data_IF_653555263771
#
_entry.id   IF_653555263771
#
_cell.length_a   1.000
_cell.length_b   1.000
_cell.length_c   1.000
_cell.angle_alpha   90.00
_cell.angle_beta   90.00
_cell.angle_gamma   90.00
#
_symmetry.space_group_name_H-M   'P 1'
#
loop_
_entity.id
_entity.type
_entity.pdbx_description
1 polymer ?
#
# COMPACT_ATOMS: atom_id res chain seq x y z
N UNK A 1 7.72 14.00 7.93
CA UNK A 1 8.36 13.05 7.04
C UNK A 1 9.03 11.90 8.50
N UNK A 2 10.06 12.74 9.19
CA UNK A 2 10.97 12.08 10.01
C UNK A 2 10.31 10.87 10.72
N UNK A 3 9.47 10.83 11.63
CA UNK A 3 8.62 9.81 12.05
C UNK A 3 8.37 8.70 11.17
N UNK A 4 8.06 8.65 10.02
CA UNK A 4 7.98 8.00 9.20
C UNK A 4 9.41 7.12 9.05
N UNK A 5 10.08 7.68 8.72
CA UNK A 5 11.40 7.46 8.44
C UNK A 5 12.12 6.56 9.20
N UNK A 6 11.63 7.10 10.56
CA UNK A 6 12.15 6.18 12.02
C UNK A 6 11.64 4.76 12.44
N UNK A 7 10.61 4.99 11.86
CA UNK A 7 9.16 3.93 12.34
C UNK A 7 9.74 2.40 11.25
N UNK A 8 9.99 3.37 10.00
CA UNK A 8 9.96 2.01 8.60
C UNK A 8 11.74 1.49 9.04
N UNK A 9 12.59 1.92 9.63
CA UNK A 9 13.82 1.74 9.98
C UNK A 9 13.74 0.53 10.46
N UNK A 10 12.87 1.38 12.00
CA UNK A 10 12.66 0.27 13.16
C UNK A 10 12.37 -1.42 13.06
N UNK A 11 11.79 -1.30 11.74
CA UNK A 11 10.23 -2.08 11.23
C UNK A 11 11.18 -3.00 10.15
N UNK A 12 12.41 -2.95 10.04
CA UNK A 12 13.42 -3.49 9.36
C UNK A 12 14.15 -3.32 8.02
N UNK A 13 13.63 -2.00 7.60
CA UNK A 13 14.24 -1.16 6.74
C UNK A 13 15.98 -0.99 6.33
N UNK A 14 16.56 -1.48 5.99
CA UNK A 14 18.14 -1.43 5.90
C UNK A 14 18.48 -0.01 5.81
N UNK A 15 17.71 0.74 4.74
CA UNK A 15 18.08 2.23 4.20
C UNK A 15 16.47 2.81 3.53
N UNK A 16 16.41 3.68 4.30
CA UNK A 16 15.37 4.43 3.67
C UNK A 16 16.04 6.35 3.37
N UNK A 17 15.46 7.20 2.29
CA UNK A 17 15.49 8.15 2.17
C UNK A 17 14.00 8.61 1.70
N UNK A 18 13.78 10.27 1.80
CA UNK A 18 13.21 10.94 0.74
C UNK A 18 13.77 11.82 0.17
N UNK A 19 13.30 11.73 -1.21
CA UNK A 19 13.85 12.85 -2.28
C UNK A 19 12.69 13.28 -2.24
N UNK A 20 12.91 14.86 -2.61
CA UNK A 20 11.85 15.88 -3.38
C UNK A 20 11.97 15.73 -4.42
N UNK A 21 11.19 15.62 -5.54
CA UNK A 21 11.43 15.55 -7.44
C UNK A 21 11.75 16.89 -7.64
N UNK A 22 12.77 17.38 -8.57
CA UNK A 22 13.56 18.42 -8.58
C UNK A 22 12.10 19.05 -9.81
N UNK A 23 11.86 18.16 -10.76
CA UNK A 23 10.76 18.77 -12.16
C UNK A 23 9.15 18.91 -11.20
N UNK A 24 9.40 18.92 -10.50
CA UNK A 24 7.91 18.50 -9.63
C UNK A 24 7.94 18.37 -7.94
N UNK A 25 7.81 19.92 -7.31
CA UNK A 25 8.31 20.13 -6.14
C UNK A 25 6.87 19.58 -4.81
N UNK A 26 5.91 19.32 -5.44
CA UNK A 26 4.92 18.58 -4.75
C UNK A 26 5.10 16.95 -4.98
N UNK A 27 5.81 16.82 -5.62
CA UNK A 27 5.85 14.97 -5.64
C UNK A 27 7.33 15.03 -4.67
N UNK A 28 7.17 13.59 -3.69
CA UNK A 28 7.97 13.29 -3.32
C UNK A 28 8.57 11.38 -3.36
N UNK A 29 9.26 11.33 -3.76
CA UNK A 29 9.85 10.21 -3.85
C UNK A 29 10.88 9.09 -2.86
N UNK A 30 10.19 8.16 -2.17
CA UNK A 30 10.42 7.45 -1.05
C UNK A 30 11.34 6.04 -1.65
N UNK A 31 12.61 5.73 -1.49
CA UNK A 31 13.36 5.23 -1.94
C UNK A 31 13.46 3.61 -0.23
N UNK A 32 13.33 2.77 -0.29
CA UNK A 32 13.52 1.97 0.74
C UNK A 32 14.14 0.76 0.26
N UNK A 33 15.60 0.43 0.91
CA UNK A 33 16.00 -0.99 0.75
C UNK A 33 15.72 -1.74 2.08
N UNK A 34 15.52 -3.30 1.85
CA UNK A 34 15.16 -4.03 2.82
C UNK A 34 15.69 -5.61 2.26
N UNK A 35 16.08 -5.81 3.24
CA UNK A 35 16.73 -7.44 3.00
C UNK A 35 16.21 -8.60 2.87
N UNK A 36 14.91 -8.14 2.73
CA UNK A 36 14.12 -9.44 1.77
C UNK A 36 12.26 -8.84 1.73
N UNK A 37 12.03 -9.60 0.56
CA UNK A 37 10.22 -9.33 0.47
C UNK A 37 9.50 -9.81 1.78
N UNK A 38 9.81 -11.43 2.28
CA UNK A 38 9.58 -11.42 3.87
C UNK A 38 9.75 -9.99 5.08
N UNK A 39 10.78 -9.64 5.04
CA UNK A 39 10.94 -8.67 5.80
C UNK A 39 10.26 -7.30 5.50
N UNK A 40 9.92 -6.96 4.22
CA UNK A 40 8.88 -5.81 3.78
C UNK A 40 7.41 -6.62 4.29
N UNK A 41 6.80 -7.69 4.11
CA UNK A 41 5.98 -8.47 4.68
C UNK A 41 5.72 -8.37 5.93
N UNK A 42 6.80 -8.96 6.68
CA UNK A 42 6.68 -8.56 8.14
C UNK A 42 6.66 -6.99 8.28
N UNK A 43 7.24 -5.77 7.98
CA UNK A 43 6.98 -5.16 8.43
C UNK A 43 5.53 -3.84 8.39
N UNK A 44 4.88 -4.67 7.17
CA UNK A 44 3.62 -3.95 6.94
C UNK A 44 2.67 -4.87 7.89
N UNK A 45 2.85 -5.98 7.54
CA UNK A 45 1.34 -6.94 8.72
C UNK A 45 1.68 -7.44 10.13
N UNK A 46 3.14 -8.04 10.17
CA UNK A 46 3.07 -8.27 11.58
C UNK A 46 3.94 -6.99 12.41
N UNK A 47 4.71 -6.32 12.45
CA UNK A 47 5.73 -5.79 13.23
C UNK A 47 5.35 -4.18 13.37
N UNK A 48 3.84 -3.65 12.98
CA UNK A 48 3.63 -2.40 13.02
C UNK A 48 2.92 -1.81 14.35
N UNK A 49 3.22 -1.12 15.11
CA UNK A 49 2.95 -0.67 16.25
C UNK A 49 1.63 0.32 15.98
N UNK A 50 0.58 0.51 17.00
CA UNK A 50 0.02 1.83 17.38
C UNK A 50 -0.24 3.40 16.61
N UNK A 51 1.64 3.67 17.47
CA UNK A 51 2.31 4.47 16.84
C UNK A 51 2.87 4.49 15.37
N UNK A 52 3.37 3.88 14.77
CA UNK A 52 3.10 3.87 13.46
C UNK A 52 2.11 4.22 12.55
N UNK A 53 1.20 3.14 12.74
CA UNK A 53 -0.22 3.42 11.97
C UNK A 53 -0.23 5.26 12.21
N UNK A 54 -0.44 5.77 13.27
CA UNK A 54 -0.42 7.23 13.73
C UNK A 54 0.20 7.93 12.57
N UNK A 55 1.30 7.50 12.47
CA UNK A 55 2.57 8.15 11.71
C UNK A 55 2.08 8.30 9.81
N UNK A 56 1.74 7.01 9.66
CA UNK A 56 1.46 7.10 8.19
C UNK A 56 0.06 7.57 7.82
N UNK A 57 -0.88 6.97 8.91
CA UNK A 57 -2.25 8.07 8.61
C UNK A 57 -1.81 9.58 8.47
N UNK A 58 -1.03 10.07 9.02
CA UNK A 58 -0.63 11.27 9.71
C UNK A 58 -0.03 11.49 8.18
N UNK A 59 1.25 10.82 7.76
CA UNK A 59 1.73 11.07 6.21
C UNK A 59 0.14 11.39 5.01
N UNK A 60 -0.10 9.98 4.93
CA UNK A 60 -1.53 10.11 4.09
C UNK A 60 -2.50 11.01 4.39
N UNK A 61 -2.92 11.99 4.99
CA UNK A 61 -3.13 13.57 5.26
C UNK A 61 -2.63 14.66 4.61
N UNK A 62 -1.30 14.23 3.92
CA UNK A 62 -0.64 15.27 3.66
C UNK A 62 -0.36 14.93 1.86
N UNK A 63 -0.88 14.10 1.49
CA UNK A 63 -1.35 13.62 0.20
C UNK A 63 -2.38 14.83 -0.63
N UNK A 64 -1.76 15.19 -1.94
CA UNK A 64 -2.83 16.01 -2.48
C UNK A 64 -4.09 15.45 -2.55
N UNK A 65 -5.52 15.86 -2.46
CA UNK A 65 -6.84 15.80 -2.67
C UNK A 65 -7.15 14.67 -3.57
N UNK A 66 -7.72 13.08 -3.31
CA UNK A 66 -7.67 12.34 -4.51
C UNK A 66 -6.77 11.44 -4.95
N UNK A 67 -5.25 12.00 -4.32
CA UNK A 67 -4.71 10.84 -5.11
C UNK A 67 -4.01 9.83 -4.16
N UNK A 68 -3.55 8.95 -4.22
CA UNK A 68 -2.99 8.03 -3.15
C UNK A 68 -1.24 7.41 -4.02
N UNK A 69 -0.35 7.37 -3.09
CA UNK A 69 0.98 6.86 -2.99
C UNK A 69 1.20 5.48 -3.84
N UNK A 70 1.89 6.10 -5.44
CA UNK A 70 2.07 4.67 -6.49
C UNK A 70 3.86 3.89 -5.76
N UNK A 71 3.23 2.85 -5.48
CA UNK A 71 4.71 1.74 -4.75
C UNK A 71 4.73 0.99 -6.15
N UNK A 72 6.34 0.75 -6.10
CA UNK A 72 6.51 -0.40 -7.02
C UNK A 72 8.03 -0.84 -6.57
N UNK A 73 8.24 -2.07 -6.49
CA UNK A 73 9.16 -3.19 -5.87
C UNK A 73 9.71 -3.75 -6.65
N UNK A 74 11.14 -3.57 -6.55
CA UNK A 74 12.55 -4.19 -7.76
C UNK A 74 13.57 -4.34 -6.81
N UNK A 75 14.15 -5.16 -7.62
CA UNK A 75 15.35 -5.92 -7.06
C UNK A 75 16.78 -5.75 -7.86
N UNK A 76 17.58 -5.37 -7.01
CA UNK A 76 18.73 -5.01 -8.05
C UNK A 76 19.78 -6.41 -9.10
N UNK A 77 18.92 -6.03 -10.01
CA UNK A 77 19.33 -6.74 -11.42
C UNK A 77 20.94 -7.32 -11.37
N UNK A 78 21.91 -6.43 -10.35
CA UNK A 78 23.39 -6.76 -10.33
C UNK A 78 23.43 -8.26 -9.67
N UNK A 79 22.09 -8.22 -8.58
CA UNK A 79 22.64 -9.87 -7.33
C UNK A 79 21.62 -10.57 -8.02
N UNK A 80 20.83 -10.34 -8.62
CA UNK A 80 19.16 -11.51 -8.67
C UNK A 80 19.95 -12.48 -10.12
N UNK A 81 18.65 -13.44 -9.96
CA UNK A 81 18.75 -14.39 -11.22
C UNK A 81 18.39 -13.40 -12.54
N UNK A 82 19.17 -13.31 -13.82
CA UNK A 82 18.71 -12.53 -14.76
C UNK A 82 17.93 -13.34 -15.36
N UNK A 83 16.40 -12.89 -15.24
CA UNK A 83 15.20 -13.23 -15.70
C UNK A 83 16.02 -12.58 -17.64
N UNK A 84 16.00 -13.74 -18.36
CA UNK A 84 16.38 -13.36 -19.79
C UNK A 84 14.64 -13.89 -19.96
N UNK A 85 14.30 -12.17 -20.77
CA UNK A 85 12.82 -12.57 -21.52
C UNK A 85 13.23 -13.67 -22.41
N UNK A 86 12.51 -14.72 -22.73
CA UNK A 86 12.66 -15.54 -23.92
C UNK A 86 12.70 -14.70 -25.47
N UNK A 87 12.81 -15.06 -26.52
CA UNK A 87 12.96 -14.48 -27.68
C UNK A 87 11.86 -13.66 -27.88
N UNK A 88 12.06 -12.22 -28.38
CA UNK A 88 10.51 -11.59 -28.61
C UNK A 88 10.19 -12.85 -29.86
N UNK A 89 8.70 -13.65 -30.41
CA UNK A 89 8.18 -13.89 -31.04
C UNK A 89 7.66 -15.23 -30.40
N UNK A 90 7.36 -15.71 -29.49
CA UNK A 90 6.20 -16.11 -29.69
C UNK A 90 4.70 -15.37 -29.17
N UNK A 91 4.18 -14.91 -29.92
CA UNK A 91 2.91 -14.57 -29.41
C UNK A 91 1.65 -15.29 -28.36
N UNK A 92 1.75 -14.95 -27.14
CA UNK A 92 0.61 -16.05 -26.25
C UNK A 92 -0.17 -15.73 -26.52
N UNK A 93 -0.86 -17.03 -27.09
CA UNK A 93 -2.22 -17.80 -27.64
C UNK A 93 -3.01 -16.51 -26.23
N UNK A 94 -4.19 -16.10 -26.98
CA UNK A 94 -4.88 -15.13 -26.17
C UNK A 94 -5.02 -15.80 -24.40
N UNK A 95 -4.11 -15.04 -23.44
CA UNK A 95 -4.82 -15.13 -22.17
C UNK A 95 -5.99 -13.88 -21.95
N UNK A 96 -7.35 -14.47 -21.95
CA UNK A 96 -8.28 -13.76 -22.25
C UNK A 96 -7.95 -13.02 -20.74
N UNK A 97 -8.44 -11.29 -21.57
CA UNK A 97 -8.34 -10.80 -19.82
C UNK A 97 -9.03 -10.81 -18.82
N UNK A 98 -7.91 -11.47 -17.31
CA UNK A 98 -8.41 -11.76 -16.46
C UNK A 98 -8.55 -10.23 -15.78
N UNK A 99 -9.59 -9.89 -15.56
CA UNK A 99 -10.25 -8.75 -15.12
C UNK A 99 -8.89 -8.10 -14.17
N UNK A 100 -8.84 -6.65 -14.28
CA UNK A 100 -7.68 -5.62 -13.49
C UNK A 100 -8.92 -5.98 -12.45
N UNK A 101 -8.36 -6.35 -11.37
CA UNK A 101 -9.03 -5.97 -10.13
C UNK A 101 -9.12 -4.35 -9.71
N UNK A 102 -10.35 -4.34 -10.03
CA UNK A 102 -11.06 -2.67 -9.47
C UNK A 102 -10.72 -2.74 -7.92
N UNK A 103 -10.16 -1.68 -7.29
CA UNK A 103 -10.20 -0.86 -6.10
C UNK A 103 -11.16 -1.51 -5.18
N UNK A 104 -11.15 -2.32 -4.15
CA UNK A 104 -11.78 -2.71 -3.44
C UNK A 104 -12.59 -1.53 -2.16
N UNK A 105 -14.25 -1.65 -3.07
CA UNK A 105 -14.95 -0.99 -1.95
C UNK A 105 -15.31 -0.73 -0.96
N UNK A 106 -15.09 0.25 -0.32
CA UNK A 106 -15.60 0.82 1.04
C UNK A 106 -17.46 0.31 1.05
N UNK A 107 -17.17 -0.78 1.69
CA UNK A 107 -18.87 -0.98 2.67
C UNK A 107 -19.38 -0.20 3.56
N UNK A 108 -19.75 0.98 2.90
CA UNK A 108 -20.61 1.45 3.52
C UNK A 108 -21.71 0.89 4.14
N UNK A 109 -21.61 0.35 5.69
CA UNK A 109 -23.04 -0.23 6.39
C UNK A 109 -24.08 1.02 6.14
N UNK A 110 -25.28 0.50 5.30
CA UNK A 110 -26.42 1.10 5.34
C UNK A 110 -27.34 0.59 6.54
N UNK A 111 -27.35 1.45 7.42
CA UNK A 111 -28.79 1.44 8.48
C UNK A 111 -29.94 0.81 7.79
N UNK A 112 -30.47 -0.61 8.65
CA UNK A 112 -32.38 -0.78 8.42
C UNK A 112 -32.50 -0.60 9.69
N UNK A 113 -33.85 0.28 9.31
CA UNK A 113 -34.43 0.63 10.60
C UNK A 113 -35.20 -0.68 10.99
N UNK A 114 -35.22 -1.06 11.99
CA UNK A 114 -36.05 -2.13 12.71
C UNK A 114 -37.65 -1.73 13.11
N UNK A 115 -38.56 -2.07 12.86
CA UNK A 115 -39.73 -1.50 12.53
C UNK A 115 -40.45 -1.42 13.98
N UNK A 116 -41.36 -0.55 14.46
CA UNK A 116 -42.04 -0.34 15.51
C UNK A 116 -43.47 -1.74 14.89
N UNK A 117 -43.04 -2.56 15.84
CA UNK A 117 -44.65 -3.69 16.43
C UNK A 117 -44.79 -2.87 18.04
N UNK A 118 -45.55 -2.27 18.05
CA UNK A 118 -46.34 -1.81 19.32
C UNK A 118 -47.13 -3.29 19.93
N UNK A 119 -46.81 -3.90 21.08
CA UNK A 119 -47.72 -4.39 21.69
C UNK A 119 -48.11 -4.07 23.08
N UNK A 120 -49.59 -3.66 22.87
CA UNK A 120 -50.59 -3.27 23.83
C UNK A 120 -50.26 -3.78 25.37
N UNK A 121 -50.88 -2.94 26.33
CA UNK A 121 -50.53 -3.85 27.43
C UNK A 121 -52.03 -4.24 28.28
N UNK A 122 -52.02 -5.57 28.69
CA UNK A 122 -52.79 -5.82 29.94
C UNK A 122 -52.14 -6.07 31.11
N UNK A 123 -52.79 -6.81 32.21
CA UNK A 123 -53.93 -6.27 33.10
C UNK A 123 -53.70 -5.36 34.06
#
# INVERSE_FOLDING_TARGET
>A
MRHVTRSRRRTGALTRVLHQDVGAPDRFVENCLIASRSEHLAQHHARLTATDRRFEETARRLLAPGTAPEVTHAFCAATGPVVTAGPPDEEPAGVPPAARSAPEAVRTGRTTPDDATGTGPRP
#
